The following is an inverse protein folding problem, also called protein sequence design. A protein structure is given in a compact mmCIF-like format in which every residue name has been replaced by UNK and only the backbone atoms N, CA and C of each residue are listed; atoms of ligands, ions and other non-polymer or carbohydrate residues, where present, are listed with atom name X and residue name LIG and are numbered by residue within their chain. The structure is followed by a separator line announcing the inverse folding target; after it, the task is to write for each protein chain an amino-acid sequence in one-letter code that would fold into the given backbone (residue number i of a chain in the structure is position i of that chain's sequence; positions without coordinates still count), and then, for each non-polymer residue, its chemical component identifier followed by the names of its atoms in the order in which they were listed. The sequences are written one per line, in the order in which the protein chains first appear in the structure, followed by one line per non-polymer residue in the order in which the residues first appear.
data_IF_416619733153
#
_entry.id   IF_416619733153
#
_cell.length_a   1.000
_cell.length_b   1.000
_cell.length_c   1.000
_cell.angle_alpha   90.00
_cell.angle_beta   90.00
_cell.angle_gamma   90.00
#
_symmetry.space_group_name_H-M   'P 1'
#
loop_
_entity.id
_entity.type
_entity.pdbx_description
1 polymer ?
#
# COMPACT_ATOMS: atom_id res chain seq x y z
N UNK A 1 -8.66 -6.48 9.61
CA UNK A 1 -7.62 -7.09 8.86
C UNK A 1 -7.75 -7.43 7.68
N UNK A 2 -6.37 -7.37 6.66
CA UNK A 2 -6.30 -7.71 5.35
C UNK A 2 -4.75 -8.12 4.87
N UNK A 3 -4.54 -9.08 3.75
CA UNK A 3 -3.51 -9.13 3.49
C UNK A 3 -2.66 -8.13 2.82
N UNK A 4 -1.49 -8.01 3.43
CA UNK A 4 0.09 -7.03 2.31
C UNK A 4 0.77 -7.68 2.32
N UNK A 5 1.42 -6.81 1.02
CA UNK A 5 3.04 -7.45 0.91
C UNK A 5 3.48 -6.03 1.85
N UNK A 6 4.67 -6.28 3.10
CA UNK A 6 5.30 -5.27 3.69
C UNK A 6 6.96 -5.64 3.96
N UNK A 7 7.03 -4.72 3.53
CA UNK A 7 8.55 -3.94 3.56
C UNK A 7 9.05 -4.14 4.88
N UNK A 8 9.92 -4.37 4.80
CA UNK A 8 10.58 -3.79 6.49
C UNK A 8 12.10 -4.06 6.68
N UNK A 9 12.82 -3.26 7.85
CA UNK A 9 14.10 -3.37 7.91
C UNK A 9 14.71 -3.17 9.32
N UNK A 10 14.84 -4.44 10.05
CA UNK A 10 15.22 -4.74 11.25
C UNK A 10 16.85 -5.45 11.40
N UNK A 11 17.30 -4.84 12.00
CA UNK A 11 19.28 -5.15 11.91
C UNK A 11 19.77 -5.05 10.76
N UNK A 12 18.90 -4.55 10.08
CA UNK A 12 19.82 -4.26 9.17
C UNK A 12 19.65 -5.23 7.48
N UNK A 13 18.72 -5.72 7.91
CA UNK A 13 17.85 -7.33 7.17
C UNK A 13 16.48 -7.07 6.66
N UNK A 14 16.89 -6.73 5.05
CA UNK A 14 15.86 -6.21 4.72
C UNK A 14 14.71 -7.18 4.30
N UNK A 15 13.59 -7.13 3.95
CA UNK A 15 12.48 -8.39 4.14
C UNK A 15 10.96 -7.52 3.17
N UNK A 16 10.71 -8.42 2.31
CA UNK A 16 9.40 -8.31 1.90
C UNK A 16 8.47 -9.94 2.22
N UNK A 17 7.17 -9.97 2.55
CA UNK A 17 6.74 -10.50 3.14
C UNK A 17 5.16 -9.90 2.89
N UNK A 18 4.83 -11.30 2.51
CA UNK A 18 2.82 -11.37 2.92
C UNK A 18 2.43 -11.15 4.03
N UNK A 19 1.83 -10.49 4.97
CA UNK A 19 1.19 -10.59 6.17
C UNK A 19 0.27 -10.21 6.10
N UNK A 20 -0.60 -10.02 7.06
CA UNK A 20 -2.04 -9.07 8.03
C UNK A 20 -1.46 -8.27 8.44
N UNK A 21 -2.13 -7.05 8.36
CA UNK A 21 -2.55 -6.08 8.52
C UNK A 21 -4.03 -5.37 8.81
N UNK A 22 -3.54 -4.69 9.68
CA UNK A 22 -5.54 -4.19 10.29
C UNK A 22 -5.38 -2.60 9.55
N UNK A 23 -6.09 -1.96 9.67
CA UNK A 23 -7.13 -0.63 9.12
C UNK A 23 -6.55 0.47 10.09
N UNK A 24 -5.80 -0.02 11.33
CA UNK A 24 -5.36 0.82 12.35
C UNK A 24 -3.92 1.07 12.48
N UNK A 25 -3.26 0.44 11.22
CA UNK A 25 -2.17 0.62 11.18
C UNK A 25 -1.66 1.05 9.94
N UNK A 26 -2.91 1.46 8.83
CA UNK A 26 -2.47 2.66 7.72
C UNK A 26 -2.53 3.72 8.47
N UNK A 27 -1.99 4.49 7.16
CA UNK A 27 -1.33 5.97 7.47
C UNK A 27 -2.60 6.32 7.27
N UNK A 28 -3.16 7.71 8.47
CA UNK A 28 -4.25 8.72 8.12
C UNK A 28 -4.63 9.31 6.54
N UNK A 29 -5.47 9.04 6.45
CA UNK A 29 -6.40 9.47 5.25
C UNK A 29 -7.63 9.64 5.12
N UNK A 30 -8.36 10.17 3.80
CA UNK A 30 -9.40 10.84 3.66
C UNK A 30 -10.39 10.47 3.29
N UNK A 31 -10.24 9.04 2.76
CA UNK A 31 -10.76 8.00 1.46
C UNK A 31 -9.74 6.57 1.87
N UNK A 32 -10.74 5.68 2.15
CA UNK A 32 -10.42 4.26 2.20
C UNK A 32 -10.77 3.42 0.91
N UNK A 33 -10.04 3.14 0.58
CA UNK A 33 -9.96 2.13 -0.96
C UNK A 33 -10.11 0.26 -0.45
N UNK A 34 -10.96 -0.14 -0.83
CA UNK A 34 -10.74 -1.65 -1.39
C UNK A 34 -9.76 -1.89 -2.78
N UNK A 35 -9.11 -2.04 -2.13
CA UNK A 35 -7.97 -2.38 -3.66
C UNK A 35 -8.24 -3.99 -4.51
N UNK A 36 -8.75 -3.73 -5.56
CA UNK A 36 -9.21 -4.82 -6.63
C UNK A 36 -7.85 -5.51 -6.85
N UNK A 37 -7.41 -4.28 -7.93
CA UNK A 37 -5.77 -4.55 -8.25
C UNK A 37 -5.07 -3.48 -8.14
N UNK A 38 -3.53 -3.79 -8.46
CA UNK A 38 -2.38 -3.49 -8.64
C UNK A 38 -1.49 -3.84 -9.80
N UNK A 39 -0.52 -3.20 -9.94
CA UNK A 39 0.62 -3.89 -11.36
C UNK A 39 2.17 -3.78 -10.24
N UNK A 40 3.20 -4.37 -10.88
CA UNK A 40 4.13 -4.25 -10.71
C UNK A 40 5.04 -3.70 -11.64
N UNK A 41 5.55 -2.14 -11.04
CA UNK A 41 6.53 -1.54 -12.13
C UNK A 41 8.17 -1.98 -11.85
N UNK A 42 8.79 -1.40 -12.33
CA UNK A 42 10.24 -1.54 -12.14
C UNK A 42 10.68 -1.02 -11.06
N UNK A 43 10.18 0.49 -10.29
CA UNK A 43 9.94 1.10 -9.06
C UNK A 43 9.89 0.33 -7.98
N UNK A 44 8.32 -0.88 -7.97
CA UNK A 44 8.06 -1.45 -7.04
C UNK A 44 9.19 -2.86 -6.77
N UNK A 45 9.37 -3.26 -8.45
CA UNK A 45 10.69 -4.74 -8.06
C UNK A 45 11.68 -3.97 -7.05
N UNK A 46 12.02 -2.67 -7.53
CA UNK A 46 13.56 -1.55 -6.63
C UNK A 46 13.13 -1.36 -5.43
N UNK A 47 11.91 -1.15 -4.62
CA UNK A 47 11.44 -1.18 -3.66
C UNK A 47 11.34 -2.84 -2.87
N UNK A 48 10.82 -3.50 -3.43
CA UNK A 48 10.04 -4.91 -2.52
C UNK A 48 12.24 -5.39 -2.94
N UNK A 49 12.82 -5.25 -3.74
CA UNK A 49 14.16 -5.81 -3.54
C UNK A 49 15.01 -5.02 -2.49
N UNK A 50 14.42 -4.12 -2.00
CA UNK A 50 15.95 -3.01 -1.58
C UNK A 50 17.12 -2.74 -2.60
N UNK A 51 17.27 -2.78 -3.68
CA UNK A 51 18.21 -2.56 -4.66
C UNK A 51 18.22 -0.83 -5.20
N UNK A 52 17.65 -0.35 -4.48
CA UNK A 52 17.78 0.99 -5.11
C UNK A 52 16.74 1.55 -3.87
N UNK A 53 17.32 2.66 -3.22
CA UNK A 53 16.76 3.98 -2.35
C UNK A 53 15.24 4.65 -2.14
N UNK A 54 14.46 3.74 -2.76
CA UNK A 54 13.19 3.52 -2.93
C UNK A 54 12.20 4.17 -1.76
N UNK A 55 12.37 2.87 -0.88
CA UNK A 55 11.62 3.10 0.36
C UNK A 55 12.53 3.74 1.38
N UNK A 56 12.05 4.89 2.30
CA UNK A 56 12.19 6.11 3.18
C UNK A 56 11.67 5.48 4.75
N UNK A 57 10.88 4.98 4.94
CA UNK A 57 10.18 4.49 5.98
C UNK A 57 9.66 3.42 6.54
N UNK A 58 10.19 2.55 7.30
CA UNK A 58 9.61 1.38 7.60
C UNK A 58 8.68 0.93 8.55
N UNK A 59 7.56 0.39 8.72
CA UNK A 59 7.45 -0.59 7.58
C UNK A 59 6.50 0.18 6.69
N UNK A 60 6.63 -0.27 5.29
CA UNK A 60 6.31 -0.24 3.96
C UNK A 60 5.33 -1.04 3.52
N UNK A 61 3.68 -0.73 3.00
CA UNK A 61 3.48 -1.25 1.98
C UNK A 61 3.43 -0.78 0.66
N UNK A 62 4.05 -1.82 -0.47
CA UNK A 62 4.69 -1.40 -2.23
C UNK A 62 3.65 -1.43 -2.58
N UNK A 63 3.82 -0.68 -4.10
CA UNK A 63 3.02 -0.66 -5.10
C UNK A 63 2.34 0.74 -5.14
N UNK A 64 2.86 1.79 -6.62
CA UNK A 64 2.73 2.78 -6.99
C UNK A 64 1.14 2.93 -7.51
N UNK A 65 0.66 1.65 -7.93
CA UNK A 65 -0.73 1.85 -8.69
C UNK A 65 -1.49 1.25 -7.75
N UNK A 66 -2.63 1.90 -8.34
CA UNK A 66 -3.52 0.69 -7.40
C UNK A 66 -4.92 1.01 -8.54
N UNK A 67 -5.93 -0.01 -8.40
CA UNK A 67 -7.61 0.21 -9.09
C UNK A 67 -8.34 -0.25 -7.86
N UNK A 68 -9.53 0.33 -7.26
CA UNK A 68 -10.69 0.09 -6.36
C UNK A 68 -11.75 0.38 -6.66
N UNK A 69 -12.39 0.12 -5.24
CA UNK A 69 -13.34 0.66 -4.98
C UNK A 69 -13.61 1.44 -3.93
N UNK A 70 -14.16 2.46 -3.10
CA UNK A 70 -13.85 3.56 -2.30
C UNK A 70 -15.03 2.57 -1.35
N UNK A 71 -14.49 2.42 -0.15
CA UNK A 71 -14.63 1.41 1.31
C UNK A 71 -15.28 2.48 2.21
N UNK A 72 -14.62 3.89 2.60
CA UNK A 72 -15.42 4.90 3.57
C UNK A 72 -14.57 6.13 2.88
N UNK A 73 -15.03 7.24 2.66
CA UNK A 73 -14.82 8.85 2.65
C UNK A 73 -15.34 9.70 3.40
N UNK A 74 -14.47 10.58 4.22
CA UNK A 74 -14.77 12.06 4.45
C UNK A 74 -14.24 13.35 3.71
N UNK A 75 -13.87 12.86 2.33
CA UNK A 75 -14.19 13.43 1.04
C UNK A 75 -15.19 14.00 0.56
N UNK A 76 -15.51 15.32 0.03
CA UNK A 76 -16.78 15.32 -0.79
C UNK A 76 -16.61 14.28 -2.32
N UNK A 77 -15.56 14.85 -2.96
CA UNK A 77 -15.61 13.88 -4.47
C UNK A 77 -15.65 12.85 -4.91
N UNK A 78 -15.47 11.94 -3.55
CA UNK A 78 -15.55 10.64 -3.49
C UNK A 78 -16.62 9.94 -2.34
N UNK A 79 -17.47 9.29 -3.31
CA UNK A 79 -18.19 8.30 -2.79
C UNK A 79 -18.34 7.27 -2.18
N UNK A 80 -18.82 6.53 -0.88
CA UNK A 80 -18.76 4.73 -1.11
C UNK A 80 -19.04 3.92 -2.37
N UNK A 81 -18.50 2.84 -2.59
CA UNK A 81 -18.69 2.08 -3.61
C UNK A 81 -18.30 2.87 -5.74
N UNK A 82 -17.92 4.19 -5.37
CA UNK A 82 -17.36 4.59 -6.45
C UNK A 82 -15.63 3.73 -6.82
N UNK A 83 -15.55 3.64 -8.48
CA UNK A 83 -14.47 3.14 -8.91
C UNK A 83 -13.32 4.49 -9.11
N UNK A 84 -12.11 3.69 -8.33
CA UNK A 84 -11.08 5.02 -8.46
C UNK A 84 -9.58 4.35 -8.85
N UNK A 85 -8.92 5.27 -9.13
CA UNK A 85 -7.61 4.34 -10.21
C UNK A 85 -6.54 6.04 -9.32
N UNK A 86 -5.06 5.00 -8.76
CA UNK A 86 -4.14 5.93 -8.80
C UNK A 86 -3.12 5.60 -9.51
#
# INVERSE_FOLDING_TARGET
MFKAIIIDKKDGNYTATLDEVSEQELMPGDVDIEVLYSTLNYKDALAITGKSPVVRSFPMIPGIDFVGKVSASNHSDYERGQLVIL
#
